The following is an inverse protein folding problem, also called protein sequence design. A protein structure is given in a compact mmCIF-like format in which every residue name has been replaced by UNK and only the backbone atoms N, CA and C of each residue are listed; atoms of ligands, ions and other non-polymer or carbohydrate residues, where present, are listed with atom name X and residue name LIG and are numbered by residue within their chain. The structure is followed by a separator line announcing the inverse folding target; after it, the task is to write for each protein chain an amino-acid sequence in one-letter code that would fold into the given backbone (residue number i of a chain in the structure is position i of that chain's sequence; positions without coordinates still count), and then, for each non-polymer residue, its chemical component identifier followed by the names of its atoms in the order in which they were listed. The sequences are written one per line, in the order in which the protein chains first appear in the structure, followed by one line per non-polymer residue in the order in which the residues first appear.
data_IF_663922636275
#
_entry.id   IF_663922636275
#
_cell.length_a   1.000
_cell.length_b   1.000
_cell.length_c   1.000
_cell.angle_alpha   90.00
_cell.angle_beta   90.00
_cell.angle_gamma   90.00
#
_symmetry.space_group_name_H-M   'P 1'
#
loop_
_entity.id
_entity.type
_entity.pdbx_description
1 polymer ?
#
# COMPACT_ATOMS: atom_id res chain seq x y z
N UNK A 1 29.59 -1.44 1.68
CA UNK A 1 28.34 -1.77 1.10
C UNK A 1 28.18 -1.00 -0.39
N UNK A 2 28.35 -1.03 -0.92
CA UNK A 2 28.16 0.20 -2.09
C UNK A 2 26.87 0.63 -2.16
N UNK A 3 27.26 1.95 -1.87
CA UNK A 3 25.86 2.37 -2.52
C UNK A 3 24.86 2.46 -3.91
N UNK A 4 23.46 1.76 -4.11
CA UNK A 4 23.41 1.37 -5.33
C UNK A 4 23.08 2.94 -5.77
N UNK A 5 23.67 2.98 -7.08
CA UNK A 5 23.31 4.32 -7.92
C UNK A 5 21.61 4.11 -8.09
N UNK A 6 21.59 5.58 -7.66
CA UNK A 6 19.55 5.63 -8.41
C UNK A 6 19.68 5.13 -9.98
N UNK A 7 19.07 3.78 -10.23
CA UNK A 7 18.81 3.19 -11.89
C UNK A 7 17.96 4.37 -11.85
N UNK A 8 18.43 5.09 -13.40
CA UNK A 8 17.30 5.86 -14.04
C UNK A 8 15.94 5.37 -14.49
N UNK A 9 15.48 5.30 -13.65
CA UNK A 9 14.14 4.68 -13.17
C UNK A 9 13.54 6.12 -13.54
N UNK A 10 13.05 6.35 -15.31
CA UNK A 10 12.56 7.55 -15.05
C UNK A 10 10.95 8.19 -14.19
N UNK A 11 11.27 8.83 -13.25
CA UNK A 11 9.77 9.54 -12.94
C UNK A 11 9.35 10.64 -13.80
N UNK A 12 9.06 10.07 -15.23
CA UNK A 12 8.47 11.01 -15.94
C UNK A 12 7.83 11.72 -15.63
N UNK A 13 7.23 13.04 -16.06
CA UNK A 13 6.03 13.82 -15.37
C UNK A 13 4.64 13.20 -15.80
N UNK A 14 4.85 12.48 -16.67
CA UNK A 14 3.39 11.39 -17.09
C UNK A 14 2.89 10.17 -16.80
N UNK A 15 3.87 10.08 -15.38
CA UNK A 15 3.69 8.99 -14.71
C UNK A 15 2.31 8.86 -14.01
N UNK A 16 1.42 9.99 -13.78
CA UNK A 16 0.68 10.08 -13.22
C UNK A 16 -0.84 9.35 -13.25
N UNK A 17 -1.16 9.22 -14.84
CA UNK A 17 -1.87 8.37 -15.32
C UNK A 17 -1.41 6.72 -15.37
N UNK A 18 -0.28 6.69 -15.64
CA UNK A 18 0.50 5.17 -14.89
C UNK A 18 0.06 4.62 -13.59
N UNK A 19 0.25 5.81 -12.48
CA UNK A 19 -0.01 5.45 -11.24
C UNK A 19 -1.49 5.26 -10.82
N UNK A 20 -2.25 6.11 -11.65
CA UNK A 20 -3.45 6.40 -11.40
C UNK A 20 -4.56 4.82 -12.12
N UNK A 21 -3.86 3.65 -12.93
CA UNK A 21 -4.10 2.96 -13.13
C UNK A 21 -3.87 1.68 -12.42
N UNK A 22 -2.87 1.53 -11.75
CA UNK A 22 -2.73 0.79 -10.26
C UNK A 22 -3.73 0.91 -9.20
N UNK A 23 -3.72 2.29 -9.12
CA UNK A 23 -4.69 2.68 -7.74
C UNK A 23 -5.90 2.23 -7.85
N UNK A 24 -6.87 2.55 -9.34
CA UNK A 24 -8.05 2.29 -9.56
C UNK A 24 -7.82 0.55 -9.52
N UNK A 25 -7.04 -0.28 -9.30
CA UNK A 25 -7.13 -1.60 -9.12
C UNK A 25 -6.85 -1.99 -8.00
N UNK A 26 -6.13 -1.00 -7.23
CA UNK A 26 -6.40 -1.64 -5.62
C UNK A 26 -7.62 -1.15 -5.12
N UNK A 27 -8.55 -0.12 -5.84
CA UNK A 27 -9.85 0.07 -4.80
C UNK A 27 -10.58 -1.02 -5.42
N UNK A 28 -10.22 -1.16 -6.85
CA UNK A 28 -11.22 -2.70 -7.07
C UNK A 28 -10.84 -3.81 -5.86
N UNK A 29 -9.59 -4.10 -5.57
CA UNK A 29 -8.76 -5.07 -4.59
C UNK A 29 -9.86 -4.28 -3.43
N UNK A 30 -10.01 -3.56 -2.80
CA UNK A 30 -10.32 -2.70 -1.95
C UNK A 30 -12.57 -2.90 -1.70
N UNK A 31 -12.69 -3.24 -2.67
CA UNK A 31 -14.23 -2.96 -2.72
C UNK A 31 -14.37 -4.84 -2.90
N UNK A 32 -13.50 -5.46 -3.56
CA UNK A 32 -13.61 -7.01 -2.98
C UNK A 32 -13.27 -7.62 -1.45
N UNK A 33 -12.63 -6.95 -0.67
CA UNK A 33 -12.14 -7.31 0.87
C UNK A 33 -13.36 -7.06 1.20
N UNK A 34 -14.08 -5.73 1.16
CA UNK A 34 -15.38 -5.47 1.94
C UNK A 34 -16.41 -6.36 1.86
N UNK A 35 -16.43 -6.88 0.46
CA UNK A 35 -17.63 -7.37 -0.11
C UNK A 35 -17.53 -8.97 0.74
N UNK A 36 -16.28 -9.12 0.52
CA UNK A 36 -16.30 -10.79 1.55
C UNK A 36 -15.29 -10.68 3.19
N UNK A 37 -15.95 -9.35 3.78
CA UNK A 37 -16.25 -9.28 5.11
C UNK A 37 -15.61 -8.44 5.73
N UNK A 38 -14.10 -8.22 5.25
CA UNK A 38 -12.85 -7.78 5.46
C UNK A 38 -13.11 -5.88 5.19
N UNK A 39 -12.40 -5.53 5.97
CA UNK A 39 -11.77 -4.01 5.91
C UNK A 39 -11.62 -3.28 4.65
N UNK A 40 -12.30 -2.66 4.03
CA UNK A 40 -12.52 -1.91 3.05
C UNK A 40 -10.57 -1.52 2.21
N UNK A 41 -9.82 -2.61 2.37
CA UNK A 41 -8.42 -1.77 1.98
C UNK A 41 -7.92 -2.84 0.85
N UNK A 42 -7.28 -2.38 -0.25
CA UNK A 42 -6.51 -2.95 -1.27
C UNK A 42 -5.47 -2.83 -1.67
N UNK A 43 -4.41 -4.01 -1.80
CA UNK A 43 -3.09 -3.09 -2.34
C UNK A 43 -2.60 -4.35 -3.38
N UNK A 44 -1.10 -3.80 -4.39
CA UNK A 44 -0.91 -4.57 -5.43
C UNK A 44 0.60 -4.30 -5.57
N UNK A 45 1.15 -5.48 -5.85
CA UNK A 45 2.55 -5.65 -6.13
C UNK A 45 2.94 -5.27 -8.01
N UNK A 46 3.75 -4.68 -8.19
CA UNK A 46 3.68 -4.50 -9.97
C UNK A 46 5.04 -4.70 -10.15
N UNK A 47 5.63 -5.39 -10.93
CA UNK A 47 7.11 -5.77 -11.08
C UNK A 47 8.08 -4.14 -11.69
N UNK A 48 9.13 -4.49 -12.64
CA UNK A 48 9.89 -3.24 -13.13
C UNK A 48 9.21 -3.21 -14.46
N UNK A 49 8.67 -4.39 -14.97
CA UNK A 49 7.66 -4.40 -16.31
C UNK A 49 6.67 -3.89 -16.41
N UNK A 50 6.18 -3.64 -15.29
CA UNK A 50 4.45 -3.35 -15.42
C UNK A 50 3.85 -4.31 -15.25
N UNK A 51 4.21 -5.74 -15.19
CA UNK A 51 3.18 -6.65 -14.75
C UNK A 51 2.71 -6.37 -13.34
N UNK A 52 1.22 -6.81 -13.03
CA UNK A 52 0.77 -7.21 -11.78
C UNK A 52 1.39 -8.77 -11.67
N UNK A 53 2.08 -8.41 -9.95
CA UNK A 53 2.49 -9.59 -9.85
C UNK A 53 1.72 -10.32 -8.52
N UNK A 54 1.17 -9.76 -8.26
CA UNK A 54 0.29 -10.42 -6.66
C UNK A 54 -1.06 -8.87 -6.46
N UNK A 55 -2.08 -9.18 -6.07
CA UNK A 55 -3.12 -8.90 -5.45
C UNK A 55 -3.48 -9.16 -4.02
N UNK A 56 -3.67 -8.39 -3.26
CA UNK A 56 -4.20 -8.70 -2.02
C UNK A 56 -5.26 -7.26 -1.60
N UNK A 57 -6.33 -7.99 -1.02
CA UNK A 57 -7.29 -7.27 -0.04
C UNK A 57 -7.24 -7.51 1.17
N UNK A 58 -7.23 -6.68 2.23
CA UNK A 58 -7.36 -7.51 3.47
C UNK A 58 -7.87 -8.68 3.91
N UNK A 59 -7.61 -8.82 4.99
CA UNK A 59 -7.91 -10.39 5.41
C UNK A 59 -7.72 -10.77 6.80
N UNK A 60 -7.91 -9.37 7.44
CA UNK A 60 -7.90 -9.37 8.75
C UNK A 60 -9.39 -10.37 9.71
N UNK A 61 -9.97 -9.31 9.53
CA UNK A 61 -11.67 -10.45 10.06
C UNK A 61 -11.53 -11.83 9.35
N UNK A 62 -11.50 -12.15 8.50
CA UNK A 62 -11.34 -13.68 8.09
C UNK A 62 -10.72 -14.28 8.67
N UNK A 63 -8.95 -14.15 8.51
CA UNK A 63 -8.12 -14.81 9.01
C UNK A 63 -7.98 -14.53 10.66
N UNK A 64 -8.87 -13.79 11.29
CA UNK A 64 -8.74 -13.62 12.27
C UNK A 64 -7.03 -13.15 13.04
N UNK A 65 -6.54 -12.25 12.39
CA UNK A 65 -5.28 -12.09 12.66
C UNK A 65 -4.95 -10.59 12.02
N UNK A 66 -4.37 -9.88 13.04
CA UNK A 66 -4.19 -8.26 13.62
C UNK A 66 -2.89 -8.01 12.33
N UNK A 67 -2.32 -8.78 11.68
CA UNK A 67 -1.48 -8.38 10.81
C UNK A 67 -2.11 -8.29 9.20
N UNK A 68 -3.65 -9.36 8.69
CA UNK A 68 -3.80 -9.50 7.99
C UNK A 68 -3.93 -8.11 7.32
N UNK A 69 -3.48 -7.08 7.34
CA UNK A 69 -3.76 -5.63 6.42
C UNK A 69 -3.09 -5.93 5.12
N UNK A 70 -3.98 -5.55 4.04
CA UNK A 70 -3.80 -5.62 2.65
C UNK A 70 -2.06 -5.73 2.48
N UNK A 71 -1.18 -4.97 2.60
CA UNK A 71 -0.17 -4.66 2.35
C UNK A 71 0.76 -5.82 3.11
N UNK A 72 0.55 -5.62 4.49
CA UNK A 72 1.58 -6.88 4.96
C UNK A 72 1.00 -8.19 5.18
N UNK A 73 -0.29 -8.32 4.50
CA UNK A 73 -0.28 -9.72 4.22
C UNK A 73 -0.23 -10.42 2.55
N UNK A 74 -0.10 -8.94 1.85
CA UNK A 74 0.85 -9.57 0.29
C UNK A 74 2.71 -9.57 0.72
N UNK A 75 3.08 -8.29 1.48
CA UNK A 75 4.22 -9.10 1.81
C UNK A 75 4.57 -10.57 2.63
N UNK A 76 3.67 -11.09 3.09
CA UNK A 76 3.90 -12.29 3.83
C UNK A 76 3.78 -13.07 2.61
N UNK A 77 3.35 -13.22 1.35
CA UNK A 77 3.43 -14.24 0.11
C UNK A 77 4.81 -13.83 -0.94
N UNK A 78 4.94 -12.63 -0.90
CA UNK A 78 5.82 -11.93 -2.15
C UNK A 78 7.04 -12.19 -1.90
N UNK A 79 7.33 -11.82 -0.50
CA UNK A 79 8.74 -12.32 0.06
C UNK A 79 9.03 -13.65 0.35
N UNK A 80 8.47 -14.65 0.04
CA UNK A 80 8.20 -16.40 0.09
C UNK A 80 8.75 -16.36 -1.41
N UNK A 81 8.23 -15.75 -2.35
CA UNK A 81 8.49 -16.26 -4.05
C UNK A 81 9.24 -14.90 -4.58
N UNK A 82 9.94 -14.52 -4.09
CA UNK A 82 10.99 -13.40 -5.06
C UNK A 82 12.02 -12.75 -3.84
N UNK A 83 13.01 -12.71 -4.77
CA UNK A 83 14.44 -12.13 -3.97
C UNK A 83 14.30 -10.73 -3.51
N UNK A 84 15.01 -10.44 -2.69
CA UNK A 84 14.80 -9.15 -2.41
C UNK A 84 15.34 -8.11 -3.59
N UNK A 85 16.44 -9.04 -4.20
CA UNK A 85 16.49 -7.62 -5.30
C UNK A 85 15.51 -7.82 -6.24
N UNK A 86 14.91 -8.97 -6.64
CA UNK A 86 13.77 -8.72 -7.31
C UNK A 86 12.38 -7.26 -6.65
N UNK A 87 12.01 -7.76 -5.47
CA UNK A 87 11.06 -7.00 -4.75
C UNK A 87 12.07 -5.37 -4.55
N UNK A 88 13.26 -5.18 -5.07
CA UNK A 88 13.56 -3.72 -4.75
C UNK A 88 12.93 -3.40 -6.07
N UNK A 89 13.41 -3.76 -7.24
CA UNK A 89 12.69 -3.33 -8.15
C UNK A 89 11.19 -2.82 -8.50
N UNK A 90 10.20 -3.60 -7.67
CA UNK A 90 9.07 -3.64 -7.82
C UNK A 90 8.63 -2.51 -7.33
N UNK A 91 7.47 -1.77 -7.19
CA UNK A 91 6.33 -1.40 -6.40
C UNK A 91 4.84 -1.54 -6.08
N UNK A 92 5.04 -1.18 -4.89
CA UNK A 92 3.67 -1.57 -4.20
C UNK A 92 2.63 -0.17 -4.36
N UNK A 93 1.22 -0.76 -4.82
CA UNK A 93 0.48 -0.23 -4.81
C UNK A 93 -0.90 -0.30 -3.78
N UNK A 94 -1.35 0.68 -3.14
CA UNK A 94 -2.11 0.95 -2.04
C UNK A 94 -3.28 1.44 -2.22
N UNK A 95 -4.58 1.32 -1.52
CA UNK A 95 -5.57 2.47 -1.22
C UNK A 95 -5.44 3.72 -0.45
N UNK A 96 -4.93 3.29 1.04
CA UNK A 96 -4.48 4.23 2.05
C UNK A 96 -3.02 4.01 2.05
N UNK A 97 -2.45 5.30 2.50
CA UNK A 97 -1.02 5.29 3.31
C UNK A 97 -0.50 3.69 4.23
N UNK A 98 0.39 3.12 4.08
CA UNK A 98 0.79 2.42 4.95
C UNK A 98 1.09 2.36 6.40
N UNK A 99 0.03 1.86 7.02
CA UNK A 99 0.45 2.08 8.33
C UNK A 99 1.93 1.64 8.93
N UNK A 100 2.41 2.29 10.55
CA UNK A 100 3.65 1.68 10.74
C UNK A 100 4.25 0.23 10.51
N UNK A 101 3.02 -0.83 10.96
CA UNK A 101 2.94 -1.95 10.72
C UNK A 101 3.26 -2.48 9.44
N UNK A 102 2.33 -2.40 8.39
CA UNK A 102 2.97 -2.32 6.79
C UNK A 102 3.75 -1.77 6.91
N UNK A 103 4.41 -0.37 6.71
CA UNK A 103 5.22 -0.04 6.54
C UNK A 103 6.88 -0.31 6.84
N UNK A 104 6.82 -1.16 7.93
CA UNK A 104 7.79 -2.18 8.42
C UNK A 104 7.90 -3.28 7.65
N UNK A 105 6.87 -4.53 7.26
CA UNK A 105 6.80 -5.46 6.02
C UNK A 105 7.01 -5.05 5.14
N UNK A 106 7.04 -3.58 4.56
CA UNK A 106 7.70 -3.26 3.29
C UNK A 106 9.06 -3.10 3.19
N UNK A 107 9.49 -2.40 4.81
CA UNK A 107 10.96 -1.75 4.79
C UNK A 107 11.50 -3.41 4.77
N UNK A 108 11.03 -4.37 5.54
CA UNK A 108 11.94 -5.63 5.69
C UNK A 108 11.83 -6.14 4.50
N UNK A 109 10.98 -6.22 3.92
CA UNK A 109 10.39 -7.07 2.48
C UNK A 109 11.57 -6.84 1.25
N UNK A 110 12.14 -5.29 1.22
CA UNK A 110 12.70 -4.86 0.29
C UNK A 110 12.30 -4.32 -0.58
N UNK A 111 10.84 -4.14 -0.71
CA UNK A 111 10.14 -2.80 -1.77
C UNK A 111 10.76 -1.69 -1.73
N UNK A 112 11.36 -1.76 -3.30
CA UNK A 112 12.04 -0.14 -3.23
C UNK A 112 10.91 0.87 -3.28
N UNK A 113 9.94 0.58 -3.60
CA UNK A 113 8.66 2.24 -3.69
C UNK A 113 7.24 1.71 -3.72
N UNK A 114 6.90 2.81 -3.11
CA UNK A 114 5.22 2.42 -2.37
C UNK A 114 4.52 4.12 -3.38
N UNK A 115 3.04 3.33 -3.80
CA UNK A 115 2.66 4.60 -4.17
C UNK A 115 1.28 4.19 -3.39
N UNK A 116 0.40 5.31 -2.88
CA UNK A 116 -0.62 5.44 -2.26
C UNK A 116 -1.84 6.31 -3.09
N UNK A 117 -2.87 6.09 -2.45
CA UNK A 117 -4.25 6.68 -3.05
C UNK A 117 -4.52 7.92 -1.98
N UNK A 118 -4.70 7.68 -0.79
CA UNK A 118 -5.21 8.45 0.52
C UNK A 118 -4.46 8.61 1.61
N UNK A 119 -4.08 9.76 2.10
CA UNK A 119 -3.20 9.74 3.91
C UNK A 119 -3.96 8.70 5.03
N UNK A 120 -3.22 9.29 5.95
CA UNK A 120 -3.63 8.09 6.96
C UNK A 120 -4.38 9.28 7.81
N UNK A 121 -4.07 10.34 7.72
CA UNK A 121 -4.77 11.22 8.79
C UNK A 121 -6.07 11.08 7.88
N UNK A 122 -6.48 11.65 6.37
CA UNK A 122 -7.74 11.50 5.99
C UNK A 122 -8.34 10.12 6.39
N UNK A 123 -7.42 9.25 6.01
CA UNK A 123 -8.24 7.57 6.87
C UNK A 123 -8.67 7.86 7.88
N UNK A 124 -7.85 8.90 9.28
CA UNK A 124 -8.60 8.98 10.73
C UNK A 124 -9.54 9.86 10.57
N UNK A 125 -9.72 10.49 9.75
CA UNK A 125 -11.56 11.25 9.46
C UNK A 125 -12.15 10.39 9.02
N UNK A 126 -12.02 9.68 7.76
CA UNK A 126 -12.89 8.53 7.54
C UNK A 126 -13.41 7.42 8.67
N UNK A 127 -12.87 6.90 9.59
CA UNK A 127 -12.44 5.94 10.57
C UNK A 127 -13.22 6.42 11.45
N UNK A 128 -13.24 7.44 12.17
CA UNK A 128 -13.39 8.03 13.48
C UNK A 128 -12.99 7.42 14.40
N UNK A 129 -13.60 7.00 15.76
CA UNK A 129 -13.82 6.14 16.77
C UNK A 129 -13.83 4.76 16.43
N UNK A 130 -13.94 4.00 15.44
CA UNK A 130 -14.42 2.90 14.97
C UNK A 130 -13.42 1.98 15.29
N UNK A 131 -13.79 0.76 16.51
CA UNK A 131 -12.71 -0.17 17.32
C UNK A 131 -12.14 -0.72 15.62
N UNK A 132 -12.87 -1.06 14.83
CA UNK A 132 -12.07 -1.51 14.00
C UNK A 132 -10.84 -1.04 12.93
N UNK A 133 -10.57 0.24 12.99
CA UNK A 133 -9.69 1.10 12.91
C UNK A 133 -9.41 2.26 13.99
N UNK A 134 -8.62 2.21 15.28
CA UNK A 134 -8.17 3.29 16.00
C UNK A 134 -6.80 3.69 15.30
N UNK A 135 -6.66 4.48 14.24
CA UNK A 135 -5.55 4.66 13.07
C UNK A 135 -4.76 5.21 14.02
N UNK A 136 -3.36 4.70 14.08
CA UNK A 136 -1.71 5.32 14.29
C UNK A 136 -1.63 6.11 13.29
N UNK A 137 -1.45 7.48 13.99
CA UNK A 137 -1.18 8.62 12.70
C UNK A 137 0.23 8.65 13.57
N UNK A 138 0.66 7.86 11.96
CA UNK A 138 2.40 7.84 11.65
C UNK A 138 2.47 7.39 10.26
N UNK A 139 2.91 8.87 9.84
CA UNK A 139 2.84 8.54 8.29
C UNK A 139 3.93 7.80 7.64
N UNK A 140 4.21 6.94 6.72
CA UNK A 140 4.90 5.45 6.38
C UNK A 140 6.16 6.28 5.81
N UNK A 141 6.68 7.51 5.74
CA UNK A 141 7.74 8.66 5.52
C UNK A 141 8.84 8.64 6.18
N UNK A 142 7.83 8.85 7.46
CA UNK A 142 8.43 8.56 8.98
C UNK A 142 9.33 7.51 9.41
N UNK A 143 8.44 6.43 8.97
CA UNK A 143 8.81 4.79 9.60
C UNK A 143 10.39 5.09 8.78
N UNK A 144 10.16 4.85 6.94
CA UNK A 144 11.34 5.22 6.25
C UNK A 144 12.50 5.51 6.64
N UNK A 145 12.44 6.80 7.12
CA UNK A 145 13.33 7.73 7.01
C UNK A 145 14.34 7.09 8.39
N UNK A 146 13.98 6.33 9.55
CA UNK A 146 14.54 6.25 10.34
C UNK A 146 15.20 4.53 10.00
N UNK A 147 15.03 3.94 8.26
CA UNK A 147 15.46 3.27 8.27
C UNK A 147 16.65 3.82 7.46
N UNK A 148 17.87 2.61 6.89
CA UNK A 148 18.75 2.97 5.88
C UNK A 148 18.45 2.51 4.34
N UNK A 149 17.31 2.31 4.50
CA UNK A 149 16.71 2.50 2.59
C UNK A 149 16.28 3.43 2.16
N UNK A 150 16.63 3.61 0.55
CA UNK A 150 16.02 5.22 0.26
C UNK A 150 14.82 4.19 -0.80
N UNK A 151 13.79 3.91 0.27
CA UNK A 151 12.80 3.85 -0.26
C UNK A 151 11.82 4.59 -0.77
N UNK A 152 11.55 4.83 -2.31
CA UNK A 152 10.65 5.84 -2.90
C UNK A 152 9.14 5.81 -2.27
N UNK A 153 8.30 7.02 -1.88
CA UNK A 153 7.30 7.05 -1.54
C UNK A 153 6.46 8.01 -2.54
N UNK A 154 5.50 7.71 -3.15
CA UNK A 154 4.60 8.30 -3.80
C UNK A 154 3.19 8.90 -3.45
N UNK A 155 2.54 9.89 -3.30
CA UNK A 155 1.24 10.27 -3.13
C UNK A 155 0.88 11.07 -2.02
N UNK A 156 0.25 11.61 -1.76
CA UNK A 156 -1.28 10.62 -2.09
C UNK A 156 -1.63 11.23 -3.24
N UNK A 157 -2.66 10.73 -3.87
CA UNK A 157 -3.22 11.26 -5.44
C UNK A 157 -4.59 11.52 -5.13
N UNK A 158 -4.78 12.83 -5.17
CA UNK A 158 -6.59 13.61 -5.01
C UNK A 158 -7.30 12.77 -6.04
N UNK A 159 -6.61 12.96 -7.24
CA UNK A 159 -7.42 12.28 -8.36
C UNK A 159 -8.54 11.21 -8.20
N UNK A 160 -7.33 10.31 -6.83
CA UNK A 160 -8.46 8.85 -6.94
C UNK A 160 -9.23 9.01 -5.48
N UNK A 161 -8.76 9.87 -4.42
CA UNK A 161 -9.85 10.39 -3.43
C UNK A 161 -10.90 9.93 -3.06
N UNK A 162 -11.91 10.21 -4.09
CA UNK A 162 -13.17 9.68 -4.25
C UNK A 162 -13.56 8.51 -4.66
N UNK A 163 -12.95 8.02 -5.34
CA UNK A 163 -13.01 6.73 -5.54
C UNK A 163 -12.46 5.99 -4.41
N UNK A 164 -11.61 6.27 -3.55
CA UNK A 164 -11.26 5.55 -2.37
C UNK A 164 -12.14 5.64 -1.55
N UNK A 165 -12.54 6.69 -1.09
CA UNK A 165 -13.25 7.43 0.22
C UNK A 165 -15.06 6.72 0.05
N UNK A 166 -15.59 6.42 -1.40
CA UNK A 166 -16.33 5.89 -1.51
C UNK A 166 -16.46 4.27 -1.47
N UNK A 167 -15.48 3.71 -1.25
CA UNK A 167 -15.31 2.40 -0.71
C UNK A 167 -15.79 2.06 0.78
N UNK A 168 -15.36 3.06 1.54
CA UNK A 168 -15.61 3.34 2.96
C UNK A 168 -17.05 3.69 3.53
N UNK A 169 -17.95 4.63 2.61
CA UNK A 169 -19.05 4.72 2.67
C UNK A 169 -19.83 3.86 3.68
N UNK A 170 -20.24 4.36 4.73
CA UNK A 170 -21.61 2.93 5.20
C UNK A 170 -20.49 1.65 6.01
N UNK A 171 -19.17 1.95 5.99
CA UNK A 171 -18.76 0.62 6.41
C UNK A 171 -18.34 1.08 7.93
N UNK A 172 -17.69 2.00 8.21
CA UNK A 172 -17.40 2.74 9.70
C UNK A 172 -18.62 3.18 10.52
N UNK A 173 -18.54 2.96 12.00
CA UNK A 173 -19.91 3.20 12.50
C UNK A 173 -19.54 5.23 13.05
#
# INVERSE_FOLDING_TARGET
MRARERDGRSDKPNDKEYHLAYLRRSVEISQKARQTGNTPFGALLVGKDGRILWEQGNVEMTERDCTGHAEAALMRVVSKRFSKDELWDCTLYTTAEPCAMCAGAIYWGNVGRVVYGITESLLAELTGDDERNLTLDLPCREVFARGRKPIVVIGPFPEIEAEVVAVHEGYWK
#
